data_IF_968535080800
#
_entry.id   IF_968535080800
#
_cell.length_a   1.000
_cell.length_b   1.000
_cell.length_c   1.000
_cell.angle_alpha   90.00
_cell.angle_beta   90.00
_cell.angle_gamma   90.00
#
_symmetry.space_group_name_H-M   'P 1'
#
loop_
_entity.id
_entity.type
_entity.pdbx_description
1 polymer ?
#
# COMPACT_ATOMS: atom_id res chain seq x y z
N UNK A 1 23.81 2.02 -5.06
CA UNK A 1 22.91 1.19 -5.14
C UNK A 1 21.56 0.91 -6.39
N UNK A 2 20.92 1.88 -6.51
CA UNK A 2 20.31 2.52 -7.66
C UNK A 2 20.90 2.14 -8.73
N UNK A 3 21.90 3.66 -8.83
CA UNK A 3 22.57 3.92 -10.13
C UNK A 3 23.71 2.67 -10.73
N UNK A 4 24.07 1.88 -9.85
CA UNK A 4 24.71 0.77 -10.61
C UNK A 4 23.94 -0.43 -10.73
N UNK A 5 22.77 -0.49 -10.47
CA UNK A 5 21.76 -1.64 -10.85
C UNK A 5 21.19 -1.29 -12.16
N UNK A 6 20.38 -0.19 -12.00
CA UNK A 6 19.36 0.45 -12.86
C UNK A 6 20.20 1.96 -14.13
N UNK A 7 21.11 2.49 -13.41
CA UNK A 7 21.54 4.00 -13.94
C UNK A 7 20.12 5.00 -13.87
N UNK A 8 20.83 6.35 -14.27
CA UNK A 8 19.51 7.23 -14.45
C UNK A 8 19.36 7.52 -15.85
N UNK A 9 19.70 7.44 -16.66
CA UNK A 9 20.08 7.59 -18.02
C UNK A 9 19.26 6.89 -19.28
N UNK A 10 18.25 6.73 -18.49
CA UNK A 10 16.94 5.69 -19.61
C UNK A 10 15.46 6.78 -20.01
N UNK A 11 15.43 6.54 -20.71
CA UNK A 11 14.48 7.28 -21.50
C UNK A 11 12.70 6.97 -21.31
N UNK A 12 12.23 5.49 -21.45
CA UNK A 12 11.26 5.17 -21.27
C UNK A 12 11.59 3.82 -20.86
N UNK A 13 10.45 3.35 -19.72
CA UNK A 13 10.52 2.14 -18.94
C UNK A 13 9.74 1.46 -20.10
N UNK A 14 10.53 -0.19 -19.68
CA UNK A 14 9.77 -1.44 -20.95
C UNK A 14 8.58 -1.93 -20.07
N UNK A 15 8.22 -2.15 -18.80
CA UNK A 15 7.14 -2.32 -18.30
C UNK A 15 6.76 -1.79 -16.86
N UNK A 16 5.57 -1.81 -16.30
CA UNK A 16 5.31 -1.06 -14.46
C UNK A 16 5.96 -1.76 -13.83
N UNK A 17 6.89 -2.82 -13.92
CA UNK A 17 7.28 -3.87 -13.12
C UNK A 17 8.54 -3.54 -12.59
N UNK A 18 9.08 -2.98 -14.15
CA UNK A 18 10.63 -2.07 -14.00
C UNK A 18 10.13 -0.64 -13.24
N UNK A 19 9.57 0.13 -13.28
CA UNK A 19 9.20 1.13 -12.54
C UNK A 19 9.28 0.83 -11.36
N UNK A 20 8.22 0.02 -10.59
CA UNK A 20 8.20 -0.49 -9.09
C UNK A 20 9.64 -0.92 -8.91
N UNK A 21 10.43 -1.47 -9.35
CA UNK A 21 11.95 -2.30 -8.80
C UNK A 21 12.60 -1.03 -8.94
N UNK A 22 12.73 -0.15 -9.90
CA UNK A 22 13.66 1.17 -9.50
C UNK A 22 13.47 1.86 -8.41
N UNK A 23 11.95 2.42 -8.43
CA UNK A 23 11.25 2.57 -7.01
C UNK A 23 11.55 2.33 -5.66
N UNK A 24 11.31 0.95 -5.79
CA UNK A 24 12.00 0.14 -4.17
C UNK A 24 13.29 0.60 -4.13
N UNK A 25 14.41 0.37 -5.35
CA UNK A 25 15.69 0.62 -4.87
C UNK A 25 15.94 1.70 -4.57
N UNK A 26 15.10 3.43 -5.33
CA UNK A 26 15.12 4.39 -5.17
C UNK A 26 15.30 4.48 -3.94
N UNK A 27 14.25 3.93 -2.94
CA UNK A 27 13.82 4.24 -1.65
C UNK A 27 14.99 3.71 -1.07
N UNK A 28 15.14 2.53 -1.44
CA UNK A 28 16.48 2.00 -0.30
C UNK A 28 17.79 3.04 -0.51
N UNK A 29 18.15 3.34 -1.62
CA UNK A 29 19.48 4.33 -1.89
C UNK A 29 19.60 5.38 -0.98
N UNK A 30 18.22 5.80 -1.27
CA UNK A 30 18.34 7.96 -0.28
C UNK A 30 18.71 7.30 1.25
N UNK A 31 17.62 6.32 1.61
CA UNK A 31 17.85 5.46 3.66
C UNK A 31 19.19 5.38 3.31
N UNK A 32 20.05 5.13 2.35
CA UNK A 32 21.45 4.36 2.46
C UNK A 32 22.45 6.25 2.23
N UNK A 33 22.06 6.90 2.15
CA UNK A 33 22.45 8.66 1.56
C UNK A 33 22.83 8.78 0.48
N UNK A 34 22.19 7.99 -0.32
CA UNK A 34 22.69 8.18 -1.90
C UNK A 34 21.29 8.93 -2.80
N UNK A 35 21.65 10.47 -3.20
CA UNK A 35 20.29 11.37 -3.56
C UNK A 35 20.52 11.07 -4.95
N UNK A 36 19.18 10.95 -5.20
CA UNK A 36 18.69 11.47 -6.80
C UNK A 36 17.38 11.95 -7.03
N UNK A 37 18.10 13.08 -6.83
CA UNK A 37 16.93 14.03 -7.17
C UNK A 37 15.79 13.95 -8.32
N UNK A 38 14.93 14.06 -8.45
CA UNK A 38 14.05 14.19 -9.07
C UNK A 38 13.87 12.55 -10.23
N UNK A 39 14.90 11.87 -9.91
CA UNK A 39 14.04 10.08 -10.35
C UNK A 39 12.82 9.52 -10.03
N UNK A 40 12.68 9.94 -8.87
CA UNK A 40 11.40 9.68 -8.04
C UNK A 40 10.07 10.01 -8.79
N UNK A 41 9.88 11.72 -9.30
CA UNK A 41 8.55 12.17 -10.32
C UNK A 41 8.86 11.84 -11.83
N UNK A 42 10.14 11.36 -12.38
CA UNK A 42 10.63 10.70 -13.69
C UNK A 42 9.79 9.22 -13.52
N UNK A 43 9.78 8.47 -12.29
CA UNK A 43 9.29 7.25 -12.55
C UNK A 43 8.06 7.49 -12.42
N UNK A 44 6.98 8.26 -12.02
CA UNK A 44 6.05 8.67 -11.82
C UNK A 44 5.05 8.67 -12.27
N UNK A 45 5.97 9.84 -13.48
CA UNK A 45 5.50 10.29 -14.95
C UNK A 45 5.78 9.63 -16.04
N UNK A 46 6.86 8.42 -16.25
CA UNK A 46 7.11 7.40 -17.15
C UNK A 46 5.54 6.28 -16.43
N UNK A 47 5.04 5.96 -15.66
CA UNK A 47 3.69 4.78 -15.87
C UNK A 47 2.32 6.21 -16.62
N UNK A 48 1.79 4.90 -17.29
CA UNK A 48 0.70 5.83 -17.63
C UNK A 48 -0.99 6.12 -17.28
N UNK A 49 -0.71 5.23 -15.48
CA UNK A 49 -1.90 5.14 -14.84
C UNK A 49 -1.94 6.18 -13.51
N UNK A 50 -3.05 6.92 -13.43
CA UNK A 50 -3.12 7.55 -11.88
C UNK A 50 -2.59 6.18 -10.35
N UNK A 51 -3.28 4.97 -11.10
CA UNK A 51 -2.83 3.93 -10.03
C UNK A 51 -1.58 3.54 -10.20
N UNK A 52 -0.97 3.63 -11.28
CA UNK A 52 0.37 2.94 -11.24
C UNK A 52 1.59 4.07 -10.79
N UNK A 53 1.47 5.12 -10.85
CA UNK A 53 1.70 6.28 -9.62
C UNK A 53 1.50 6.03 -8.26
N UNK A 54 0.54 5.93 -8.03
CA UNK A 54 0.27 5.22 -6.43
C UNK A 54 1.03 3.76 -6.05
N UNK A 55 2.03 2.98 -7.00
CA UNK A 55 2.42 1.66 -6.90
C UNK A 55 3.92 2.14 -6.59
N UNK A 56 3.96 3.22 -7.88
CA UNK A 56 5.38 4.08 -7.62
C UNK A 56 6.17 4.46 -6.48
N UNK A 57 4.98 5.18 -5.80
CA UNK A 57 5.08 5.67 -4.07
C UNK A 57 4.91 5.25 -3.79
N UNK A 58 4.27 3.65 -3.13
CA UNK A 58 4.14 2.95 -2.55
C UNK A 58 5.80 1.92 -2.11
N UNK A 59 6.20 1.59 -3.69
CA UNK A 59 7.06 1.12 -3.84
C UNK A 59 8.50 1.34 -2.98
N UNK A 60 8.52 2.76 -3.43
CA UNK A 60 9.49 3.88 -2.76
C UNK A 60 9.50 3.62 -1.64
N UNK A 61 8.44 3.95 -0.55
CA UNK A 61 8.14 4.23 0.69
C UNK A 61 8.68 2.76 1.32
N UNK A 62 8.05 2.00 0.39
CA UNK A 62 8.69 -0.10 0.77
C UNK A 62 10.07 0.05 0.80
N UNK A 63 10.96 0.39 -0.01
CA UNK A 63 12.19 0.26 -0.02
C UNK A 63 12.73 1.01 0.99
N UNK A 64 12.18 2.11 1.65
CA UNK A 64 12.77 2.83 2.57
C UNK A 64 12.36 2.02 4.14
N UNK A 65 11.13 1.71 4.01
CA UNK A 65 10.70 1.34 5.17
C UNK A 65 11.79 0.10 5.51
N UNK A 66 12.29 -0.99 4.01
CA UNK A 66 12.96 -2.23 4.21
C UNK A 66 14.23 -1.77 4.54
N UNK A 67 15.21 -0.70 4.47
CA UNK A 67 16.12 -0.54 5.00
C UNK A 67 16.10 -0.29 6.73
N UNK A 68 14.65 0.02 7.13
CA UNK A 68 14.78 0.42 8.77
C UNK A 68 14.56 -0.60 9.48
N UNK A 69 13.76 -1.62 8.76
CA UNK A 69 13.66 -2.78 9.21
C UNK A 69 14.68 -3.85 9.41
N UNK A 70 15.85 -3.78 8.43
CA UNK A 70 17.16 -4.49 8.37
C UNK A 70 18.23 -3.79 9.43
N UNK A 71 17.76 -2.42 9.68
CA UNK A 71 19.78 -1.61 10.12
C UNK A 71 19.42 -2.13 11.20
N UNK A 72 18.40 -2.61 12.25
CA UNK A 72 18.91 -3.09 13.34
C UNK A 72 18.96 -5.17 13.53
N UNK A 73 19.17 -5.08 12.50
CA UNK A 73 19.96 -7.05 12.42
C UNK A 73 20.73 -7.22 11.81
N UNK A 74 21.25 -5.98 11.63
CA UNK A 74 23.53 -5.82 10.57
C UNK A 74 24.06 -4.92 11.45
N UNK A 75 24.56 -5.66 11.85
CA UNK A 75 25.48 -4.35 12.31
C UNK A 75 26.86 -3.87 11.59
N UNK A 76 26.52 -4.13 10.15
CA UNK A 76 27.61 -3.92 9.03
C UNK A 76 26.95 -3.41 7.31
N UNK A 77 27.02 -2.22 7.62
CA UNK A 77 26.30 -1.45 6.14
C UNK A 77 26.44 -1.81 4.94
N UNK A 78 27.74 -2.72 4.86
CA UNK A 78 27.62 -3.75 3.66
C UNK A 78 27.17 -4.96 3.76
N UNK A 79 26.80 -5.50 4.95
CA UNK A 79 26.02 -6.89 5.06
C UNK A 79 24.17 -6.02 4.50
N UNK A 80 24.01 -5.17 5.02
CA UNK A 80 22.81 -4.20 4.52
C UNK A 80 22.66 -4.67 3.19
N UNK A 81 23.60 -3.45 2.64
CA UNK A 81 23.30 -3.47 1.17
C UNK A 81 23.35 -4.62 0.20
N UNK A 82 24.03 -5.56 0.95
CA UNK A 82 24.06 -6.58 0.12
C UNK A 82 22.86 -7.62 0.17
N UNK A 83 22.49 -7.41 0.92
CA UNK A 83 21.03 -8.15 1.53
C UNK A 83 19.96 -7.54 0.76
N UNK A 84 19.86 -6.43 1.04
CA UNK A 84 18.99 -5.46 0.10
C UNK A 84 19.42 -5.86 -1.16
N UNK A 85 20.35 -5.82 -1.82
CA UNK A 85 20.57 -5.91 -3.11
C UNK A 85 20.46 -7.33 -3.77
N UNK A 86 20.46 -8.34 -2.90
CA UNK A 86 19.62 -9.95 -3.25
C UNK A 86 18.06 -9.76 -3.15
N UNK A 87 17.90 -9.14 -2.38
CA UNK A 87 15.97 -8.86 -2.30
C UNK A 87 15.85 -8.32 -3.24
N UNK A 88 16.65 -7.40 -3.80
CA UNK A 88 15.72 -6.93 -5.21
C UNK A 88 15.74 -7.17 -5.98
N UNK A 89 16.67 -8.32 -6.64
CA UNK A 89 16.93 -9.16 -7.61
C UNK A 89 15.95 -10.45 -7.51
N UNK A 90 15.39 -10.78 -6.29
CA UNK A 90 14.18 -11.57 -5.59
C UNK A 90 12.77 -11.07 -5.97
N UNK A 91 12.58 -9.88 -5.70
CA UNK A 91 11.27 -8.76 -5.94
C UNK A 91 10.55 -9.58 -7.31
N UNK A 92 9.95 -10.49 -7.01
CA UNK A 92 8.48 -10.68 -7.57
C UNK A 92 7.72 -9.49 -6.83
N UNK A 93 7.05 -8.63 -7.73
CA UNK A 93 5.95 -7.52 -7.41
C UNK A 93 4.91 -7.66 -6.55
N UNK A 94 5.05 -7.57 -5.26
CA UNK A 94 4.69 -7.80 -4.11
C UNK A 94 3.12 -6.61 -3.96
N UNK A 95 2.71 -6.60 -5.09
CA UNK A 95 1.64 -5.88 -5.55
C UNK A 95 0.70 -7.00 -6.41
N UNK A 96 0.34 -7.80 -6.23
CA UNK A 96 -0.60 -8.73 -6.18
C UNK A 96 -1.78 -7.91 -5.42
N UNK A 97 -3.10 -7.89 -5.78
CA UNK A 97 -4.03 -7.18 -5.00
C UNK A 97 -4.86 -7.90 -4.16
N UNK A 98 -4.14 -9.09 -3.82
CA UNK A 98 -4.70 -9.96 -2.39
C UNK A 98 -3.24 -10.91 -1.92
N UNK A 99 -2.33 -9.83 -1.04
CA UNK A 99 -2.33 -10.29 0.21
C UNK A 99 -2.35 -9.60 1.32
N UNK A 100 -3.05 -10.57 2.08
CA UNK A 100 -3.69 -10.44 3.54
C UNK A 100 -2.83 -9.30 4.17
N UNK A 101 -3.11 -8.71 5.45
CA UNK A 101 -2.26 -8.20 6.34
C UNK A 101 -1.87 -9.29 7.11
N UNK A 102 -0.85 -9.55 7.05
CA UNK A 102 -0.36 -11.13 7.98
C UNK A 102 -0.44 -9.92 9.17
N UNK A 103 -1.69 -10.12 10.31
CA UNK A 103 -1.45 -9.99 11.44
C UNK A 103 -0.38 -9.77 12.38
N UNK A 104 0.42 -9.37 13.19
CA UNK A 104 0.94 -9.72 13.88
C UNK A 104 -0.10 -10.05 15.37
N UNK A 105 -0.27 -11.01 15.46
CA UNK A 105 -1.16 -11.80 15.96
C UNK A 105 -0.54 -12.51 17.76
N UNK A 106 -0.27 -11.29 18.13
CA UNK A 106 -0.02 -11.24 19.76
C UNK A 106 -1.52 -11.12 20.10
N UNK A 107 -2.00 -12.43 20.34
CA UNK A 107 -2.99 -13.04 21.42
C UNK A 107 -3.49 -12.21 22.21
N UNK A 108 -4.97 -12.19 21.74
CA UNK A 108 -5.82 -11.66 22.24
C UNK A 108 -7.18 -11.52 21.51
N UNK A 109 -8.03 -12.51 22.81
CA UNK A 109 -9.45 -12.85 22.21
C UNK A 109 -10.68 -11.67 21.66
N UNK A 110 -11.14 -12.05 21.23
CA UNK A 110 -12.76 -10.94 20.86
C UNK A 110 -12.84 -9.78 19.77
N UNK A 111 -13.39 -10.45 18.98
CA UNK A 111 -14.37 -9.86 18.28
C UNK A 111 -14.28 -8.49 17.13
N UNK A 112 -13.74 -8.91 16.37
CA UNK A 112 -14.39 -7.96 14.79
C UNK A 112 -14.59 -6.18 14.77
N UNK A 113 -13.78 -5.75 15.35
CA UNK A 113 -13.45 -3.67 15.49
C UNK A 113 -12.16 -3.72 15.08
N UNK A 114 -11.29 -4.37 14.34
CA UNK A 114 -9.86 -3.90 14.08
C UNK A 114 -9.49 -3.05 12.98
N UNK A 115 -10.10 -3.06 11.81
CA UNK A 115 -10.25 -2.13 10.25
C UNK A 115 -10.93 -0.59 10.62
N UNK A 116 -11.36 -0.46 11.87
CA UNK A 116 -12.47 0.78 11.69
C UNK A 116 -11.93 2.02 12.31
N UNK A 117 -11.92 3.35 12.41
CA UNK A 117 -10.95 3.91 13.42
C UNK A 117 -12.30 4.16 14.06
N UNK A 118 -11.37 4.45 15.67
CA UNK A 118 -11.94 4.62 16.49
C UNK A 118 -13.36 5.35 16.29
N UNK A 119 -13.47 6.52 15.68
CA UNK A 119 -14.91 7.30 15.92
C UNK A 119 -16.11 6.01 15.06
N UNK A 120 -15.87 4.85 14.30
CA UNK A 120 -16.56 4.08 13.76
C UNK A 120 -16.81 2.89 14.90
N UNK A 121 -15.81 2.17 15.36
CA UNK A 121 -15.79 1.22 16.69
C UNK A 121 -17.09 0.99 17.03
N UNK A 122 -18.20 1.82 16.87
CA UNK A 122 -20.02 1.57 17.51
C UNK A 122 -20.70 1.13 16.86
N UNK A 123 -20.39 1.04 14.82
CA UNK A 123 -21.37 0.69 14.16
C UNK A 123 -20.60 -0.57 13.48
N UNK A 124 -21.96 -1.47 13.88
CA UNK A 124 -22.12 -2.71 13.20
C UNK A 124 -22.76 -2.57 11.30
N UNK A 125 -21.90 -1.88 10.63
CA UNK A 125 -21.91 -2.04 9.50
C UNK A 125 -22.77 -3.02 8.99
N UNK A 126 -22.49 -3.97 9.28
CA UNK A 126 -22.79 -5.68 8.23
C UNK A 126 -24.12 -5.96 9.27
N UNK A 127 -24.81 -5.00 10.37
CA UNK A 127 -26.06 -5.77 10.92
C UNK A 127 -27.18 -4.45 10.25
N UNK A 128 -28.20 -4.80 9.82
CA UNK A 128 -29.01 -4.09 9.11
C UNK A 128 -30.02 -3.65 10.21
N UNK A 129 -30.43 -2.41 10.71
CA UNK A 129 -30.99 -1.56 11.93
C UNK A 129 -32.40 -2.49 12.03
N UNK A 130 -33.10 -2.75 12.30
CA UNK A 130 -34.90 -3.17 12.87
C UNK A 130 -35.06 -2.23 12.10
N UNK A 131 -35.64 -2.54 10.68
CA UNK A 131 -36.52 -1.72 9.91
C UNK A 131 -37.99 -1.51 10.80
N UNK A 132 -37.70 -0.63 11.45
CA UNK A 132 -38.97 0.27 11.90
C UNK A 132 -39.91 1.33 11.64
N UNK A 133 -40.18 0.58 10.47
CA UNK A 133 -41.95 1.08 9.81
C UNK A 133 -42.82 1.44 10.48
N UNK A 134 -42.38 1.22 11.90
CA UNK A 134 -43.59 1.09 12.86
C UNK A 134 -43.95 2.51 13.32
N UNK A 135 -43.86 3.30 12.51
CA UNK A 135 -44.00 4.64 12.77
C UNK A 135 -44.69 5.50 11.54
N UNK A 136 -44.62 5.22 10.68
CA UNK A 136 -45.12 5.87 9.08
C UNK A 136 -46.34 5.02 8.90
N UNK A 137 -48.17 5.69 9.83
CA UNK A 137 -48.98 5.16 9.04
C UNK A 137 -49.20 5.86 8.27
N UNK A 138 -50.03 5.14 6.68
CA UNK A 138 -50.30 5.81 5.43
C UNK A 138 -51.47 6.66 6.01
N UNK A 139 -51.77 8.06 5.45
CA UNK A 139 -52.61 8.73 5.76
C UNK A 139 -53.97 7.80 5.12
N UNK A 140 -54.92 8.14 5.58
CA UNK A 140 -55.99 7.80 5.08
C UNK A 140 -56.30 8.38 3.36
N UNK A 141 -55.92 9.60 3.35
CA UNK A 141 -56.14 10.22 1.90
C UNK A 141 -55.27 9.47 0.52
N UNK A 142 -54.84 8.62 0.89
CA UNK A 142 -53.99 7.61 -0.45
C UNK A 142 -54.30 5.99 -0.11
N UNK A 143 -55.60 6.33 0.52
CA UNK A 143 -56.28 4.78 0.19
C UNK A 143 -57.18 5.38 -0.86
N UNK A 144 -57.67 4.71 -1.73
CA UNK A 144 -57.88 4.56 -3.14
C UNK A 144 -59.15 3.93 -3.02
N UNK A 145 -60.26 4.31 -2.89
CA UNK A 145 -61.33 3.53 -2.79
C UNK A 145 -61.87 2.89 -4.03
N UNK A 146 -61.95 1.33 -3.94
CA UNK A 146 -62.35 0.51 -4.80
C UNK A 146 -63.56 0.72 -4.91
N UNK A 147 -64.19 -0.27 -6.17
CA UNK A 147 -65.66 0.49 -6.40
C UNK A 147 -65.93 -0.57 -5.57
#
# INVERSE_FOLDING_TARGET
MYERTFGTDWDTLENRDEALRRAFALGVAECLGEAHPDERERLADAVETAYDRRFVDLAYRKGRQRVRQLEPEVDDGQQLRKRLADELTDVTPLVAPHADPESDEADGEDGDQSGLPTSLQGYRIDTLPDDSTERVRQPSFLERDRP
#
